data_IF_578721530496
#
_entry.id   IF_578721530496
#
_cell.length_a   1.000
_cell.length_b   1.000
_cell.length_c   1.000
_cell.angle_alpha   90.00
_cell.angle_beta   90.00
_cell.angle_gamma   90.00
#
_symmetry.space_group_name_H-M   'P 1'
#
loop_
_entity.id
_entity.type
_entity.pdbx_description
1 polymer ?
#
# COMPACT_ATOMS: atom_id res chain seq x y z
N UNK A 1 -5.97 -11.00 18.13
CA UNK A 1 -5.94 -10.26 16.51
C UNK A 1 -4.72 -10.99 15.23
N UNK A 2 -4.97 -11.67 14.35
CA UNK A 2 -3.26 -12.53 13.73
C UNK A 2 -3.34 -11.01 13.02
N UNK A 3 -2.14 -10.43 13.36
CA UNK A 3 -1.64 -9.81 12.33
C UNK A 3 -1.06 -10.51 11.14
N UNK A 4 -1.70 -9.46 9.86
CA UNK A 4 -1.77 -10.08 8.89
C UNK A 4 0.41 -9.98 8.39
N UNK A 5 0.41 -11.48 7.16
CA UNK A 5 1.97 -11.43 7.05
C UNK A 5 1.97 -10.14 6.37
N UNK A 6 3.86 -9.62 5.74
CA UNK A 6 3.56 -8.86 4.97
C UNK A 6 3.21 -9.19 3.35
N UNK A 7 3.08 -10.58 3.42
CA UNK A 7 3.30 -10.32 2.07
C UNK A 7 0.95 -10.70 1.81
N UNK A 8 0.52 -11.36 3.00
CA UNK A 8 -1.06 -10.66 3.01
C UNK A 8 -1.39 -9.50 2.71
N UNK A 9 -1.07 -8.65 3.14
CA UNK A 9 -0.68 -7.30 3.15
C UNK A 9 -1.00 -6.12 1.78
N UNK A 10 0.18 -7.12 1.34
CA UNK A 10 0.45 -6.74 0.14
C UNK A 10 -0.19 -6.98 -1.43
N UNK A 11 -0.81 -8.36 -1.20
CA UNK A 11 -2.04 -8.63 -1.91
C UNK A 11 -3.25 -8.25 -1.68
N UNK A 12 -3.50 -8.22 -0.13
CA UNK A 12 -4.84 -7.19 0.13
C UNK A 12 -4.77 -6.08 -0.55
N UNK A 13 -3.85 -5.03 -0.51
CA UNK A 13 -3.72 -3.76 -1.10
C UNK A 13 -3.81 -3.87 -2.63
N UNK A 14 -3.38 -4.82 -3.50
CA UNK A 14 -3.35 -4.91 -4.97
C UNK A 14 -4.73 -5.51 -4.95
N UNK A 15 -5.74 -6.45 -4.74
CA UNK A 15 -6.88 -6.58 -4.75
C UNK A 15 -8.07 -5.78 -4.41
N UNK A 16 -7.83 -5.25 -2.81
CA UNK A 16 -8.26 -4.15 -2.83
C UNK A 16 -8.48 -2.20 -4.21
N UNK A 17 -7.14 -2.73 -4.64
CA UNK A 17 -7.31 -1.48 -5.71
C UNK A 17 -6.20 -0.24 -5.17
N UNK A 18 -5.58 -0.47 -4.10
CA UNK A 18 -4.87 0.43 -3.57
C UNK A 18 -3.81 0.43 -4.45
N UNK A 19 -3.24 -0.74 -4.75
CA UNK A 19 -2.13 -1.08 -5.31
C UNK A 19 -2.43 -1.37 -6.77
N UNK A 20 -1.83 -1.20 -7.98
CA UNK A 20 -2.08 -1.86 -9.28
C UNK A 20 -0.33 -2.46 -9.69
N UNK A 21 -0.59 -3.11 -10.35
CA UNK A 21 0.74 -4.03 -10.82
C UNK A 21 1.56 -3.02 -12.11
N UNK A 22 2.74 -2.79 -11.85
CA UNK A 22 3.35 -1.61 -12.85
C UNK A 22 3.90 -2.26 -13.47
N UNK A 23 4.83 -3.46 -12.93
CA UNK A 23 5.74 -4.77 -14.21
C UNK A 23 5.92 -5.86 -13.13
N UNK A 24 5.44 -7.22 -14.48
CA UNK A 24 5.43 -8.70 -13.94
C UNK A 24 7.28 -9.17 -13.95
N UNK A 25 8.08 -9.18 -13.40
CA UNK A 25 9.20 -9.26 -13.22
C UNK A 25 9.59 -11.22 -13.56
N UNK A 26 8.51 -11.80 -12.69
CA UNK A 26 8.43 -13.04 -12.78
C UNK A 26 7.40 -14.04 -12.29
N UNK A 27 7.08 -15.06 -12.22
CA UNK A 27 5.86 -15.54 -12.17
C UNK A 27 4.83 -15.05 -10.69
N UNK A 28 5.65 -14.84 -9.56
CA UNK A 28 5.69 -14.81 -8.19
C UNK A 28 5.60 -13.14 -8.00
N UNK A 29 6.84 -12.73 -8.64
CA UNK A 29 7.28 -11.76 -8.22
C UNK A 29 6.87 -10.15 -9.29
N UNK A 30 6.29 -9.12 -8.96
CA UNK A 30 5.75 -7.79 -9.18
C UNK A 30 6.28 -6.43 -8.45
N UNK A 31 6.24 -5.77 -9.54
CA UNK A 31 6.66 -3.99 -9.06
C UNK A 31 5.24 -3.47 -8.70
N UNK A 32 4.69 -3.46 -7.72
CA UNK A 32 3.49 -2.52 -7.39
C UNK A 32 3.98 -0.82 -7.33
N UNK A 33 2.92 -0.54 -8.07
CA UNK A 33 2.57 1.19 -7.62
C UNK A 33 1.20 1.41 -7.33
N UNK A 34 1.30 2.82 -6.84
CA UNK A 34 0.02 3.65 -6.32
C UNK A 34 -0.78 3.92 -7.82
N UNK A 35 -1.29 3.88 -7.98
CA UNK A 35 -2.43 4.18 -9.51
C UNK A 35 -2.85 5.77 -9.71
N UNK A 36 -3.10 6.75 -8.54
CA UNK A 36 -2.93 8.20 -8.85
C UNK A 36 -2.76 8.85 -7.49
N UNK A 37 -3.20 9.49 -7.02
CA UNK A 37 -2.86 11.35 -6.25
C UNK A 37 -4.36 10.54 -5.67
N UNK A 38 -5.42 10.53 -6.00
CA UNK A 38 -7.17 10.58 -5.38
C UNK A 38 -6.95 8.95 -4.28
N UNK A 39 -6.07 7.98 -4.92
CA UNK A 39 -5.88 6.47 -4.41
C UNK A 39 -4.70 6.76 -3.39
N UNK A 40 -3.45 7.27 -3.32
CA UNK A 40 -2.79 7.47 -2.37
C UNK A 40 -3.22 8.62 -1.31
N UNK A 41 -3.82 9.53 -1.54
CA UNK A 41 -4.41 10.35 -0.52
C UNK A 41 -5.30 9.71 0.16
N UNK A 42 -6.35 8.44 -0.24
CA UNK A 42 -7.13 7.64 0.36
C UNK A 42 -6.92 6.89 1.19
N UNK A 43 -5.84 5.81 1.06
CA UNK A 43 -4.93 5.19 1.28
C UNK A 43 -4.25 5.82 2.29
N UNK A 44 -3.86 7.13 2.59
CA UNK A 44 -2.50 7.33 3.54
C UNK A 44 -3.83 8.19 4.61
N UNK A 45 -5.13 8.39 4.44
CA UNK A 45 -6.07 8.79 5.53
C UNK A 45 -6.82 8.07 5.89
N UNK A 46 -7.36 6.59 5.23
CA UNK A 46 -8.02 5.45 5.44
C UNK A 46 -7.14 4.57 6.61
N UNK A 47 -6.26 4.44 5.80
CA UNK A 47 -5.11 3.25 6.44
C UNK A 47 -3.89 3.46 7.18
N UNK A 48 -3.37 4.07 6.63
CA UNK A 48 -2.15 4.56 7.45
C UNK A 48 -2.47 5.50 8.51
N UNK A 49 -2.85 6.40 8.46
CA UNK A 49 -3.04 7.44 9.35
C UNK A 49 -4.21 6.92 10.65
N UNK A 50 -4.67 5.84 10.35
CA UNK A 50 -5.66 4.99 11.19
C UNK A 50 -5.49 3.74 11.68
N UNK A 51 -4.12 2.99 11.41
CA UNK A 51 -3.27 2.16 11.94
C UNK A 51 -1.97 2.17 12.51
N UNK A 52 -1.57 3.46 11.95
CA UNK A 52 -0.17 3.76 12.27
C UNK A 52 0.03 4.97 12.74
N UNK A 53 -0.94 6.07 12.76
CA UNK A 53 -1.48 7.36 13.63
C UNK A 53 -0.03 8.30 12.85
N UNK A 54 -0.18 9.83 13.15
CA UNK A 54 0.41 10.80 12.93
C UNK A 54 1.66 11.24 13.26
N UNK A 55 3.10 10.41 12.27
CA UNK A 55 4.26 10.94 12.48
C UNK A 55 5.59 9.46 12.35
N UNK A 56 4.61 8.66 11.61
CA UNK A 56 5.37 7.84 11.12
C UNK A 56 6.68 7.73 9.77
N UNK A 57 7.40 6.98 9.58
CA UNK A 57 8.27 7.21 8.32
C UNK A 57 7.64 7.30 6.93
N UNK A 58 6.64 6.25 7.43
CA UNK A 58 6.09 6.05 5.94
C UNK A 58 5.09 6.77 5.26
N UNK A 59 4.84 7.53 6.02
CA UNK A 59 3.60 8.91 5.89
C UNK A 59 5.06 9.77 5.03
N UNK A 60 6.09 9.66 5.87
CA UNK A 60 6.82 10.85 5.25
C UNK A 60 7.20 10.76 3.31
N UNK A 61 8.07 9.47 3.48
CA UNK A 61 7.70 8.05 2.09
C UNK A 61 6.80 8.65 1.12
N UNK A 62 5.08 9.01 1.89
CA UNK A 62 4.00 8.90 0.38
C UNK A 62 4.27 10.45 0.79
N UNK A 63 4.81 11.61 1.42
CA UNK A 63 5.09 12.75 0.99
C UNK A 63 5.83 13.48 -0.16
N UNK A 64 7.10 12.36 -0.63
CA UNK A 64 8.21 12.30 -1.51
C UNK A 64 7.42 12.12 -2.45
#
# INVERSE_FOLDING_TARGET
SRILGEEEIWELMLFSGYLTVEEKIDEDYYILRLPNREVRRLFKRTFIEKYFGRGNKLIDLMEL
#
